data_IF_978901270161
#
_entry.id   IF_978901270161
#
_cell.length_a   1.000
_cell.length_b   1.000
_cell.length_c   1.000
_cell.angle_alpha   90.00
_cell.angle_beta   90.00
_cell.angle_gamma   90.00
#
_symmetry.space_group_name_H-M   'P 1'
#
loop_
_entity.id
_entity.type
_entity.pdbx_description
1 polymer ?
#
# COMPACT_ATOMS: atom_id res chain seq x y z
N UNK A 1 10.06 18.00 -7.13
CA UNK A 1 8.87 17.44 -6.87
C UNK A 1 8.37 18.14 -5.26
N UNK A 2 7.58 18.51 -4.90
CA UNK A 2 7.35 19.31 -3.72
C UNK A 2 6.05 18.16 -2.71
N UNK A 3 6.10 18.36 -1.05
CA UNK A 3 5.25 17.46 -0.27
C UNK A 3 3.77 17.81 -0.63
N UNK A 4 3.17 18.97 -1.12
CA UNK A 4 2.37 18.41 -1.94
C UNK A 4 2.23 17.90 -3.02
N UNK A 5 2.39 17.55 -4.09
CA UNK A 5 2.78 16.78 -5.06
C UNK A 5 2.59 15.26 -4.91
N UNK A 6 3.41 15.12 -3.91
CA UNK A 6 3.47 13.73 -3.05
C UNK A 6 2.44 13.07 -2.39
N UNK A 7 1.84 13.88 -1.73
CA UNK A 7 0.34 13.83 -1.04
C UNK A 7 -0.85 13.87 -2.24
N UNK A 8 -0.96 14.24 -3.53
CA UNK A 8 -1.41 14.35 -4.17
C UNK A 8 -1.44 12.99 -4.94
N UNK A 9 -0.17 12.75 -4.87
CA UNK A 9 -0.05 11.07 -5.81
C UNK A 9 -0.12 10.19 -4.88
N UNK A 10 -0.31 10.05 -3.69
CA UNK A 10 -0.61 9.19 -3.00
C UNK A 10 -2.25 8.69 -2.75
N UNK A 11 -2.68 10.09 -2.48
CA UNK A 11 -4.04 10.67 -2.38
C UNK A 11 -4.91 9.94 -3.70
N UNK A 12 -4.21 10.08 -5.04
CA UNK A 12 -4.61 9.74 -6.49
C UNK A 12 -4.30 7.84 -6.56
N UNK A 13 -3.29 7.67 -5.87
CA UNK A 13 -3.58 6.35 -6.23
C UNK A 13 -4.38 5.59 -4.71
N UNK A 14 -4.39 5.97 -3.93
CA UNK A 14 -5.96 5.75 -3.09
C UNK A 14 -6.92 4.96 -3.52
N UNK A 15 -7.42 6.61 -4.26
CA UNK A 15 -8.85 6.63 -5.16
C UNK A 15 -8.75 5.75 -6.27
N UNK A 16 -7.71 4.86 -6.89
CA UNK A 16 -7.55 4.43 -7.94
C UNK A 16 -7.49 3.09 -7.31
N UNK A 17 -6.66 2.46 -6.23
CA UNK A 17 -6.98 1.41 -5.89
C UNK A 17 -7.85 0.89 -4.95
N UNK A 18 -8.65 2.06 -4.71
CA UNK A 18 -9.67 2.00 -3.81
C UNK A 18 -11.46 1.54 -4.89
N UNK A 19 -11.35 2.22 -5.46
CA UNK A 19 -12.06 1.99 -6.83
C UNK A 19 -11.48 0.66 -7.77
N UNK A 20 -10.59 -0.05 -7.71
CA UNK A 20 -10.34 -1.01 -7.92
C UNK A 20 -11.10 -2.45 -6.90
N UNK A 21 -10.86 -2.17 -5.21
CA UNK A 21 -11.16 -2.91 -5.05
C UNK A 21 -12.92 -2.63 -4.82
N UNK A 22 -13.74 -1.70 -4.74
CA UNK A 22 -15.17 -1.77 -5.10
C UNK A 22 -15.40 -2.37 -5.89
N UNK A 23 -14.55 -2.04 -7.57
CA UNK A 23 -15.41 -3.14 -8.33
C UNK A 23 -15.19 -4.40 -8.41
N UNK A 24 -13.89 -5.19 -8.07
CA UNK A 24 -13.58 -6.41 -7.58
C UNK A 24 -14.77 -6.65 -6.43
N UNK A 25 -15.10 -5.88 -5.41
CA UNK A 25 -16.64 -6.30 -4.88
C UNK A 25 -18.07 -6.55 -5.54
N UNK A 26 -17.87 -5.61 -6.21
CA UNK A 26 -19.25 -5.53 -6.87
C UNK A 26 -19.13 -6.68 -7.89
N UNK A 27 -18.61 -6.89 -8.77
CA UNK A 27 -18.41 -8.03 -10.20
C UNK A 27 -18.00 -9.51 -9.56
N UNK A 28 -17.26 -9.79 -8.45
CA UNK A 28 -16.82 -10.94 -7.90
C UNK A 28 -15.30 -11.41 -8.33
N UNK A 29 -14.46 -11.45 -7.84
CA UNK A 29 -13.27 -11.87 -8.12
C UNK A 29 -12.97 -13.34 -8.57
N UNK A 30 -11.64 -13.51 -9.35
CA UNK A 30 -11.75 -14.55 -10.31
C UNK A 30 -11.07 -15.44 -9.70
N UNK A 31 -11.48 -17.02 -9.19
CA UNK A 31 -10.88 -18.00 -7.92
C UNK A 31 -9.00 -18.05 -7.88
N UNK A 32 -8.79 -17.85 -9.07
CA UNK A 32 -7.31 -18.36 -9.84
C UNK A 32 -6.73 -16.89 -8.70
N UNK A 33 -7.14 -15.70 -8.84
CA UNK A 33 -6.70 -14.35 -8.31
C UNK A 33 -7.10 -14.53 -7.15
N UNK A 34 -8.35 -14.72 -6.43
CA UNK A 34 -8.54 -14.67 -5.05
C UNK A 34 -7.87 -16.00 -4.33
N UNK A 35 -6.94 -17.15 -4.88
CA UNK A 35 -6.36 -17.86 -4.24
C UNK A 35 -4.92 -17.29 -4.40
N UNK A 36 -4.02 -16.53 -5.56
CA UNK A 36 -3.11 -16.04 -5.52
C UNK A 36 -2.81 -14.65 -4.22
N UNK A 37 -3.98 -13.98 -3.65
CA UNK A 37 -4.47 -13.22 -2.86
C UNK A 37 -4.09 -13.82 -1.43
N UNK A 38 -5.06 -14.39 -1.10
CA UNK A 38 -4.46 -15.64 -0.09
C UNK A 38 -3.44 -16.19 0.33
N UNK A 39 -2.76 -16.62 -0.88
CA UNK A 39 -1.38 -16.65 -0.61
C UNK A 39 -0.63 -15.88 -0.12
N UNK A 40 -0.27 -14.42 -0.46
CA UNK A 40 0.46 -12.79 -0.50
C UNK A 40 -0.27 -12.48 0.77
N UNK A 41 -1.51 -12.89 1.34
CA UNK A 41 -1.73 -12.32 3.00
C UNK A 41 -1.27 -13.48 3.87
N UNK A 42 -0.84 -14.45 3.48
CA UNK A 42 -0.11 -15.74 4.64
C UNK A 42 1.25 -15.13 4.32
N UNK A 43 2.07 -14.43 3.26
CA UNK A 43 3.68 -14.72 3.20
C UNK A 43 3.98 -13.00 4.02
N UNK A 44 2.80 -12.11 3.62
CA UNK A 44 2.59 -11.05 4.81
C UNK A 44 2.91 -11.00 6.01
N UNK A 45 1.86 -12.11 6.32
CA UNK A 45 1.87 -12.57 7.85
C UNK A 45 2.95 -13.55 8.66
N UNK A 46 3.67 -13.84 7.89
CA UNK A 46 4.35 -14.44 7.78
C UNK A 46 6.53 -13.76 7.76
N UNK A 47 5.89 -12.77 7.12
CA UNK A 47 7.24 -12.06 7.28
C UNK A 47 7.03 -11.34 8.55
N UNK A 48 6.12 -11.05 8.84
CA UNK A 48 6.03 -10.11 10.50
C UNK A 48 5.52 -10.72 11.96
N UNK A 49 5.73 -12.19 11.42
CA UNK A 49 5.79 -13.26 12.52
C UNK A 49 7.01 -12.88 13.30
N UNK A 50 7.29 -12.88 14.55
CA UNK A 50 8.35 -13.13 15.32
C UNK A 50 9.27 -12.30 14.96
N UNK A 51 10.31 -12.14 14.20
CA UNK A 51 11.45 -11.37 13.95
C UNK A 51 10.82 -10.93 12.63
N UNK A 52 10.83 -9.14 12.72
CA UNK A 52 10.54 -9.09 11.31
C UNK A 52 11.63 -8.90 9.83
N UNK A 53 10.74 -9.83 9.28
CA UNK A 53 11.77 -9.74 7.51
C UNK A 53 11.36 -8.84 6.66
N UNK A 54 11.59 -7.81 6.95
CA UNK A 54 11.69 -6.41 6.26
C UNK A 54 11.37 -6.49 4.47
N UNK A 55 12.93 -7.04 4.36
CA UNK A 55 12.84 -7.18 2.78
C UNK A 55 11.76 -7.81 2.46
N UNK A 56 11.47 -8.89 2.82
CA UNK A 56 10.22 -10.07 2.18
C UNK A 56 8.85 -9.50 2.54
N UNK A 57 9.16 -9.11 4.15
CA UNK A 57 7.68 -7.78 3.82
C UNK A 57 7.47 -6.68 2.59
N UNK A 58 8.53 -5.98 2.12
CA UNK A 58 8.47 -4.98 1.10
C UNK A 58 8.30 -5.88 0.21
N UNK A 59 8.83 -6.62 -0.35
CA UNK A 59 8.33 -7.72 -2.00
C UNK A 59 6.65 -7.75 -1.70
N UNK A 60 6.38 -8.55 -0.89
CA UNK A 60 5.05 -9.23 -1.07
C UNK A 60 3.84 -7.95 -0.63
N UNK A 61 4.22 -6.88 -0.08
CA UNK A 61 3.44 -5.40 -0.21
C UNK A 61 3.37 -5.17 -1.48
N UNK A 62 4.75 -5.11 -1.81
CA UNK A 62 4.58 -4.85 -3.92
C UNK A 62 2.99 -5.57 -4.61
N UNK A 63 3.55 -7.07 -4.17
CA UNK A 63 2.59 -8.14 -4.49
C UNK A 63 1.11 -7.80 -4.70
N UNK A 64 0.57 -7.85 -3.48
CA UNK A 64 -0.23 -7.40 -2.33
C UNK A 64 -1.05 -6.17 -3.34
N UNK A 65 -0.56 -5.06 -3.57
CA UNK A 65 -1.16 -4.09 -3.87
C UNK A 65 -0.80 -4.27 -5.68
N UNK A 66 -0.47 -5.04 -6.74
CA UNK A 66 -0.30 -5.53 -7.34
C UNK A 66 -1.67 -6.40 -7.53
N UNK A 67 -1.88 -7.41 -7.07
CA UNK A 67 -3.05 -8.06 -7.25
C UNK A 67 -4.46 -7.34 -6.87
N UNK A 68 -4.44 -6.77 -6.02
CA UNK A 68 -5.24 -5.71 -5.39
C UNK A 68 -5.99 -4.88 -6.91
N UNK A 69 -5.06 -4.22 -7.84
CA UNK A 69 -4.81 -4.02 -8.78
C UNK A 69 -5.73 -4.73 -9.73
N UNK A 70 -5.50 -5.60 -9.91
CA UNK A 70 -5.98 -6.82 -10.81
C UNK A 70 -7.56 -7.56 -10.25
N UNK A 71 -8.06 -7.33 -9.56
CA UNK A 71 -8.93 -8.45 -8.76
C UNK A 71 -9.99 -8.03 -9.46
N UNK A 72 -10.39 -7.06 -9.93
CA UNK A 72 -11.10 -5.80 -10.46
C UNK A 72 -11.91 -6.75 -11.79
N UNK A 73 -10.90 -7.42 -12.68
CA UNK A 73 -10.80 -8.09 -14.01
C UNK A 73 -10.82 -6.65 -15.12
N UNK A 74 -10.35 -5.37 -14.56
CA UNK A 74 -10.72 -4.73 -15.46
C UNK A 74 -8.93 -3.85 -15.77
N UNK A 75 -8.76 -3.84 -16.92
CA UNK A 75 -7.69 -3.79 -17.74
C UNK A 75 -6.93 -2.15 -17.68
N UNK A 76 -8.40 -1.34 -17.60
CA UNK A 76 -8.10 0.14 -17.77
C UNK A 76 -7.49 0.77 -16.39
N UNK A 77 -8.46 0.09 -15.13
CA UNK A 77 -8.59 0.41 -13.64
C UNK A 77 -7.10 -0.24 -13.46
N UNK A 78 -6.41 -0.92 -13.90
CA UNK A 78 -4.87 -2.02 -13.91
C UNK A 78 -3.56 -1.20 -13.98
N UNK A 79 -4.60 -0.67 -15.63
CA UNK A 79 -2.92 0.42 -16.18
C UNK A 79 -2.98 1.49 -15.28
N UNK A 80 -4.20 2.26 -15.12
CA UNK A 80 -4.16 3.47 -14.26
C UNK A 80 -3.63 3.26 -12.92
N UNK A 81 -3.70 2.54 -12.02
CA UNK A 81 -3.41 2.59 -10.48
C UNK A 81 -1.49 2.36 -11.01
N UNK A 82 -1.01 1.42 -12.45
CA UNK A 82 0.03 1.46 -12.20
C UNK A 82 0.91 2.67 -12.90
N UNK A 83 0.19 3.29 -13.45
CA UNK A 83 0.60 4.62 -13.90
C UNK A 83 0.82 5.58 -12.71
N UNK A 84 -0.46 5.59 -12.01
CA UNK A 84 -0.55 6.13 -10.40
C UNK A 84 0.86 6.06 -9.66
N UNK A 85 1.36 4.76 -9.83
CA UNK A 85 2.31 4.48 -8.89
C UNK A 85 3.79 4.50 -9.39
N UNK A 86 3.89 4.68 -10.73
CA UNK A 86 5.19 5.69 -11.21
C UNK A 86 5.18 7.28 -11.41
N UNK A 87 4.26 7.70 -10.59
CA UNK A 87 4.56 8.91 -10.07
C UNK A 87 5.90 8.68 -9.04
N UNK A 88 6.27 10.14 -8.64
CA UNK A 88 7.42 9.74 -7.94
C UNK A 88 7.11 9.87 -6.25
N UNK A 89 7.99 8.73 -5.52
CA UNK A 89 7.07 8.47 -4.32
C UNK A 89 5.95 8.39 -3.86
N UNK A 90 4.94 7.61 -4.85
CA UNK A 90 3.55 7.46 -5.25
C UNK A 90 3.32 5.79 -4.74
N UNK A 91 4.25 5.06 -5.35
CA UNK A 91 4.60 3.39 -4.74
C UNK A 91 4.00 3.61 -3.79
N UNK A 92 3.73 2.13 -3.73
CA UNK A 92 3.35 1.46 -1.76
C UNK A 92 4.55 0.90 -1.00
N UNK A 93 5.86 1.03 -1.76
CA UNK A 93 6.59 0.66 -1.52
C UNK A 93 7.91 1.87 -1.34
N UNK A 94 7.59 3.24 -1.78
CA UNK A 94 8.58 4.24 -1.82
C UNK A 94 9.33 4.73 -0.83
N UNK A 95 8.83 4.66 0.73
CA UNK A 95 9.33 5.56 1.69
C UNK A 95 9.86 4.13 2.16
N UNK A 96 9.38 2.78 2.12
CA UNK A 96 9.69 1.34 3.21
C UNK A 96 11.21 1.42 3.57
N UNK A 97 11.96 1.93 2.75
CA UNK A 97 13.40 1.66 3.23
C UNK A 97 13.96 2.89 3.97
N UNK A 98 14.45 2.22 5.16
CA UNK A 98 15.27 2.97 6.10
C UNK A 98 13.75 3.03 7.32
N UNK A 99 12.49 2.94 7.23
CA UNK A 99 11.65 2.29 7.83
C UNK A 99 12.09 1.48 9.42
N UNK A 100 12.63 0.53 9.19
CA UNK A 100 12.81 -0.74 9.93
C UNK A 100 13.34 -0.31 10.84
N UNK A 101 14.31 0.33 10.77
CA UNK A 101 15.39 1.38 12.10
C UNK A 101 14.15 2.30 13.01
N UNK A 102 12.85 2.40 13.04
CA UNK A 102 12.19 3.44 13.41
C UNK A 102 11.09 2.88 14.04
N UNK A 103 11.28 2.29 15.53
CA UNK A 103 10.63 2.04 16.03
C UNK A 103 8.56 2.09 16.07
N UNK A 104 8.26 3.08 15.97
CA UNK A 104 6.77 3.31 15.84
C UNK A 104 6.22 2.52 14.45
N UNK A 105 7.57 2.59 12.89
CA UNK A 105 7.43 2.25 11.84
C UNK A 105 7.23 0.85 11.83
N UNK A 106 8.04 -0.07 12.61
CA UNK A 106 8.18 -1.51 13.00
C UNK A 106 6.93 -2.14 13.76
N UNK A 107 6.46 -1.00 14.79
CA UNK A 107 4.56 -1.56 15.48
C UNK A 107 4.04 -1.10 13.44
N UNK A 108 3.88 -0.09 13.08
CA UNK A 108 2.90 0.10 12.00
C UNK A 108 3.00 -0.98 10.85
N UNK A 109 4.17 -1.63 10.56
CA UNK A 109 4.10 -2.69 9.68
C UNK A 109 4.14 -4.02 10.43
N UNK A 110 3.89 -4.28 11.98
CA UNK A 110 3.22 -5.55 12.43
C UNK A 110 1.95 -5.51 11.61
N UNK A 111 1.14 -4.06 11.94
CA UNK A 111 -0.25 -3.92 11.94
C UNK A 111 -0.63 -4.32 10.74
N UNK A 112 -0.60 -3.45 9.65
CA UNK A 112 0.09 -3.74 7.92
C UNK A 112 -1.05 -4.90 8.03
N UNK A 113 -0.46 -6.16 7.86
CA UNK A 113 -1.17 -6.95 7.02
C UNK A 113 -2.66 -7.57 7.42
N UNK A 114 -2.88 -7.13 8.86
CA UNK A 114 -4.09 -7.45 9.21
C UNK A 114 -5.27 -6.20 8.81
N UNK A 115 -4.77 -5.07 8.12
CA UNK A 115 -5.64 -4.14 7.32
C UNK A 115 -5.82 -4.60 6.01
N UNK A 116 -4.62 -5.49 5.62
CA UNK A 116 -4.54 -6.12 4.24
C UNK A 116 -5.89 -7.46 4.39
N UNK A 117 -5.89 -7.81 5.42
CA UNK A 117 -7.02 -8.94 4.84
C UNK A 117 -8.60 -8.16 5.42
N UNK A 118 -8.65 -7.09 6.35
CA UNK A 118 -9.86 -6.77 6.18
C UNK A 118 -10.06 -6.09 5.20
N UNK A 119 -9.43 -5.62 3.76
CA UNK A 119 -9.62 -5.32 2.42
C UNK A 119 -9.90 -6.10 2.07
N UNK A 120 -9.60 -7.15 2.05
CA UNK A 120 -9.67 -8.48 0.51
C UNK A 120 -11.25 -8.95 1.29
N UNK A 121 -11.28 -9.25 2.93
CA UNK A 121 -12.76 -9.73 3.61
C UNK A 121 -13.66 -8.80 2.73
N UNK A 122 -13.57 -7.74 3.00
CA UNK A 122 -15.10 -7.01 2.24
C UNK A 122 -14.96 -7.11 0.73
N UNK A 123 -13.75 -7.16 0.02
CA UNK A 123 -14.18 -7.65 -1.34
C UNK A 123 -14.96 -8.52 -0.99
N UNK A 124 -14.57 -9.83 -0.83
CA UNK A 124 -15.12 -11.39 -0.76
C UNK A 124 -15.95 -11.03 -0.61
N UNK A 125 -16.88 -10.62 0.53
CA UNK A 125 -17.99 -10.04 0.70
C UNK A 125 -19.17 -9.02 -0.38
N UNK A 126 -18.46 -8.62 -0.92
CA UNK A 126 -19.19 -7.89 -2.43
C UNK A 126 -19.71 -6.80 -1.36
N UNK A 127 -18.82 -6.30 -0.35
CA UNK A 127 -18.83 -5.00 0.05
C UNK A 127 -18.11 -3.86 -0.26
N UNK A 128 -18.49 -3.26 -1.59
CA UNK A 128 -17.93 -2.78 -2.24
C UNK A 128 -17.44 -1.35 -2.11
N UNK A 129 -18.21 -0.07 -1.07
CA UNK A 129 -18.14 1.11 -1.10
C UNK A 129 -17.38 0.90 0.74
N UNK A 130 -17.31 0.14 1.17
CA UNK A 130 -16.45 -0.70 2.55
C UNK A 130 -15.16 -0.91 2.39
N UNK A 131 -14.81 -1.66 1.34
CA UNK A 131 -13.43 -2.09 0.42
C UNK A 131 -12.94 -0.70 -0.10
N UNK A 132 -13.41 -0.22 -0.62
CA UNK A 132 -13.04 1.75 -1.37
C UNK A 132 -12.64 2.31 -0.29
N UNK A 133 -13.58 2.54 0.92
CA UNK A 133 -12.92 3.23 2.56
C UNK A 133 -11.94 2.68 2.92
N UNK A 134 -11.73 1.15 2.93
CA UNK A 134 -10.60 0.98 3.60
C UNK A 134 -9.18 1.27 2.64
N UNK A 135 -9.24 0.87 1.81
CA UNK A 135 -7.97 1.09 0.74
C UNK A 135 -7.62 2.36 0.83
N UNK A 136 -8.58 3.82 0.74
CA UNK A 136 -8.09 5.08 0.88
C UNK A 136 -7.77 4.80 2.11
N UNK A 137 -8.55 4.31 2.76
CA UNK A 137 -7.66 5.11 4.36
C UNK A 137 -5.76 4.26 4.60
N UNK A 138 -6.17 3.17 3.81
CA UNK A 138 -4.87 2.25 3.90
C UNK A 138 -3.81 3.18 3.50
N UNK A 139 -3.80 3.90 2.13
CA UNK A 139 -3.20 4.78 1.46
C UNK A 139 -2.99 5.77 2.20
N UNK A 140 -3.72 6.39 2.74
CA UNK A 140 -3.18 7.82 4.02
C UNK A 140 -2.56 7.36 5.10
N UNK A 141 -2.48 6.06 5.61
CA UNK A 141 -1.66 5.45 6.73
C UNK A 141 -0.16 6.14 6.33
N UNK A 142 0.67 5.66 4.83
CA UNK A 142 1.59 5.76 4.35
C UNK A 142 1.91 7.35 4.00
N UNK A 143 0.83 7.76 3.60
CA UNK A 143 1.19 9.49 4.21
C UNK A 143 1.36 9.64 5.46
N UNK A 144 0.71 9.31 6.44
CA UNK A 144 0.72 10.12 7.77
C UNK A 144 2.33 9.23 8.48
N UNK A 145 2.93 8.38 7.80
CA UNK A 145 4.24 7.52 8.13
C UNK A 145 5.36 8.74 7.88
N UNK A 146 5.26 9.41 6.32
CA UNK A 146 6.17 10.13 5.45
C UNK A 146 6.30 11.04 6.35
N UNK A 147 4.89 11.70 6.66
CA UNK A 147 5.21 13.22 6.91
C UNK A 147 5.74 13.09 8.64
N UNK A 148 5.61 12.21 9.34
CA UNK A 148 6.23 11.44 10.94
C UNK A 148 7.55 11.72 10.79
N UNK A 149 7.89 11.18 9.50
CA UNK A 149 9.13 10.92 8.98
C UNK A 149 10.21 12.22 8.88
N UNK A 150 9.52 13.02 8.35
CA UNK A 150 9.82 14.65 7.83
C UNK A 150 9.56 15.24 8.48
N UNK A 151 8.48 15.43 9.99
CA UNK A 151 8.90 16.43 10.82
C UNK A 151 10.02 16.06 12.05
N UNK A 152 9.58 15.14 12.57
CA UNK A 152 10.41 14.16 13.62
C UNK A 152 11.88 13.89 13.36
N UNK A 153 12.14 13.65 12.11
CA UNK A 153 13.83 12.76 11.85
C UNK A 153 14.14 13.11 10.51
N UNK A 154 14.35 14.67 9.89
CA UNK A 154 15.20 14.94 8.99
C UNK A 154 16.49 14.70 8.15
N UNK A 155 17.28 14.34 9.48
CA UNK A 155 18.56 13.78 9.29
C UNK A 155 18.07 12.41 8.44
N UNK A 156 16.66 11.52 8.62
CA UNK A 156 16.51 10.42 8.18
C UNK A 156 16.14 10.32 6.83
N UNK A 157 15.06 11.92 6.58
CA UNK A 157 14.57 12.08 5.03
C UNK A 157 15.49 12.06 4.35
N UNK A 158 17.08 12.60 4.64
CA UNK A 158 18.08 12.63 3.84
C UNK A 158 18.52 10.92 3.48
N UNK A 159 18.13 10.27 4.15
CA UNK A 159 18.71 8.88 3.96
C UNK A 159 17.69 7.60 3.17
N UNK A 160 16.53 8.70 3.11
CA UNK A 160 15.55 7.44 2.21
C UNK A 160 15.17 8.15 0.84
N UNK A 161 15.95 7.00 0.01
CA UNK A 161 15.64 7.39 -1.50
C UNK A 161 14.32 7.99 -1.78
N UNK A 162 14.41 9.11 -2.46
CA UNK A 162 13.08 9.47 -2.87
C UNK A 162 12.84 11.04 -1.98
N UNK A 163 13.05 10.93 -0.67
CA UNK A 163 12.72 12.34 0.33
C UNK A 163 13.51 13.20 0.22
N UNK A 164 14.99 12.38 -0.39
CA UNK A 164 16.52 13.25 -0.85
C UNK A 164 15.98 14.32 -1.92
N UNK A 165 14.98 14.32 -3.05
CA UNK A 165 14.65 14.94 -3.85
C UNK A 165 13.23 15.98 -3.55
N UNK A 166 13.16 15.99 -2.07
CA UNK A 166 11.82 16.83 -1.42
C UNK A 166 12.51 17.71 -0.85
N UNK A 167 13.32 17.83 -0.11
CA UNK A 167 14.61 18.84 0.89
C UNK A 167 14.96 19.56 0.55
N UNK A 168 14.82 19.86 -0.69
CA UNK A 168 15.94 21.13 -1.25
C UNK A 168 14.76 22.32 -1.23
#
# INVERSE_FOLDING_TARGET
>A
FSMDDIRDAIELRGVLEGTAARLAAERGVEPNLAREMEAILSDLDTAVDGVLDFRSYVDHNAVFHDLLARLAGSTIVAREVQRANRLPAASPTAFMEGQELIPPFRESLRRAPQEHHVIFESIMRGEGARAEALVREHARLALSNLEYVMQERPGLAKRVPGLALVAQ
#
